data_IF_222586703649
#
_entry.id   IF_222586703649
#
_cell.length_a   1.000
_cell.length_b   1.000
_cell.length_c   1.000
_cell.angle_alpha   90.00
_cell.angle_beta   90.00
_cell.angle_gamma   90.00
#
_symmetry.space_group_name_H-M   'P 1'
#
loop_
_entity.id
_entity.type
_entity.pdbx_description
1 polymer ?
#
# COMPACT_ATOMS: atom_id res chain seq x y z
N UNK A 1 14.89 2.03 -0.83
CA UNK A 1 13.35 1.75 -1.62
C UNK A 1 13.50 2.43 -3.18
N UNK A 2 12.10 1.87 -3.95
CA UNK A 2 12.16 2.13 -4.77
C UNK A 2 11.47 3.15 -5.19
N UNK A 3 11.75 4.45 -6.28
CA UNK A 3 11.05 5.59 -6.14
C UNK A 3 9.34 5.31 -6.05
N UNK A 4 8.74 4.21 -6.38
CA UNK A 4 7.17 4.23 -6.04
C UNK A 4 6.97 3.60 -4.75
N UNK A 5 8.09 2.90 -3.74
CA UNK A 5 7.86 2.71 -2.92
C UNK A 5 7.91 4.00 -1.77
N UNK A 6 8.83 4.75 -2.44
CA UNK A 6 8.89 6.29 -1.59
C UNK A 6 7.51 7.09 -1.81
N UNK A 7 7.23 7.10 -3.28
CA UNK A 7 5.56 7.86 -3.24
C UNK A 7 4.96 7.21 -2.52
N UNK A 8 4.88 5.79 -2.34
CA UNK A 8 3.80 5.08 -1.84
C UNK A 8 3.46 5.44 -0.53
N UNK A 9 5.04 5.53 0.42
CA UNK A 9 4.84 5.72 1.61
C UNK A 9 4.64 6.95 1.91
N UNK A 10 4.78 8.13 0.90
CA UNK A 10 4.68 9.34 1.12
C UNK A 10 3.38 10.04 0.69
N UNK A 11 2.70 9.16 -0.03
CA UNK A 11 1.17 9.03 0.11
C UNK A 11 -0.02 8.76 1.03
N UNK A 12 0.85 7.75 1.59
CA UNK A 12 -0.24 7.19 2.94
C UNK A 12 0.01 7.83 4.27
N UNK A 13 1.42 8.52 4.11
CA UNK A 13 1.22 9.65 5.20
C UNK A 13 0.77 10.84 4.94
N UNK A 14 0.27 11.49 3.53
CA UNK A 14 -0.32 12.27 3.74
C UNK A 14 -2.05 12.05 3.61
N UNK A 15 -2.56 11.01 3.25
CA UNK A 15 -3.58 10.38 3.44
C UNK A 15 -3.96 10.39 5.04
N UNK A 16 -3.03 10.44 6.21
CA UNK A 16 -3.11 10.57 7.38
C UNK A 16 -3.15 9.34 8.76
N UNK A 17 -2.51 8.38 7.28
CA UNK A 17 -2.37 6.65 7.95
C UNK A 17 -1.49 7.01 9.07
N UNK A 18 -2.16 5.90 9.67
CA UNK A 18 -0.81 6.08 11.24
C UNK A 18 0.50 5.14 10.82
N UNK A 19 1.56 5.31 10.98
CA UNK A 19 3.30 4.99 11.32
C UNK A 19 3.00 4.20 10.45
N UNK A 20 2.70 3.04 12.18
CA UNK A 20 2.75 1.81 12.16
C UNK A 20 2.07 1.25 10.64
N UNK A 21 0.84 1.47 10.29
CA UNK A 21 -0.01 1.07 8.85
C UNK A 21 1.01 1.32 7.92
N UNK A 22 1.56 2.57 7.86
CA UNK A 22 2.48 3.02 6.91
C UNK A 22 3.49 1.82 6.66
N UNK A 23 4.11 1.42 7.80
CA UNK A 23 5.65 0.54 7.59
C UNK A 23 5.20 -0.94 7.34
N UNK A 24 3.70 -1.18 8.05
CA UNK A 24 3.37 -2.87 7.56
C UNK A 24 3.09 -3.00 5.96
N UNK A 25 2.23 -1.71 5.59
CA UNK A 25 1.62 -1.93 4.13
C UNK A 25 2.71 -2.10 3.46
N UNK A 26 3.76 -1.09 3.47
CA UNK A 26 5.54 -1.05 2.63
C UNK A 26 5.82 -2.25 2.68
N UNK A 27 5.85 -2.80 4.17
CA UNK A 27 6.75 -4.47 3.83
C UNK A 27 6.03 -5.19 3.31
N UNK A 28 4.82 -5.63 3.34
CA UNK A 28 3.82 -6.30 2.57
C UNK A 28 3.80 -5.97 1.14
N UNK A 29 3.93 -4.91 0.59
CA UNK A 29 3.92 -4.77 -1.00
C UNK A 29 4.31 -4.65 -1.74
N UNK A 30 5.72 -4.55 -0.86
CA UNK A 30 7.17 -4.38 -1.45
C UNK A 30 7.75 -5.78 -2.01
N UNK A 31 7.19 -6.81 -1.59
CA UNK A 31 7.33 -7.92 -2.21
C UNK A 31 7.21 -8.12 -3.89
N UNK A 32 6.10 -7.21 -3.97
CA UNK A 32 6.12 -7.77 -5.57
C UNK A 32 5.64 -6.00 -6.17
N UNK A 33 6.48 -5.84 -7.17
CA UNK A 33 6.51 -4.05 -7.82
C UNK A 33 4.99 -3.75 -8.47
N UNK A 34 4.41 -4.78 -9.06
CA UNK A 34 3.41 -4.33 -9.25
C UNK A 34 2.20 -4.14 -8.50
N UNK A 35 2.29 -4.32 -7.21
CA UNK A 35 1.33 -4.54 -5.83
C UNK A 35 1.59 -2.99 -5.73
N UNK A 36 3.31 -2.84 -5.44
CA UNK A 36 3.57 -1.26 -5.35
C UNK A 36 2.64 -0.10 -6.57
N UNK A 37 2.70 -0.60 -7.60
CA UNK A 37 2.02 0.23 -8.46
C UNK A 37 0.60 0.36 -8.60
N UNK A 38 -0.16 -0.31 -8.54
CA UNK A 38 -1.18 -0.50 -8.13
C UNK A 38 -2.19 -0.18 -7.28
N UNK A 39 -1.25 0.10 -5.99
CA UNK A 39 -1.75 0.22 -5.15
C UNK A 39 -1.61 1.96 -4.88
N UNK A 40 -0.40 2.14 -5.35
CA UNK A 40 0.01 3.60 -5.33
C UNK A 40 -1.37 4.23 -6.39
N UNK A 41 -1.52 4.11 -7.47
CA UNK A 41 -2.47 3.68 -8.34
C UNK A 41 -3.78 4.54 -7.74
N UNK A 42 -4.06 3.73 -6.96
CA UNK A 42 -5.15 3.62 -6.35
C UNK A 42 -5.59 4.54 -4.75
N UNK A 43 -4.77 4.71 -4.53
CA UNK A 43 -4.18 6.25 -3.34
C UNK A 43 -4.35 7.24 -4.29
N UNK A 44 -3.94 7.49 -5.46
CA UNK A 44 -3.88 9.10 -6.18
C UNK A 44 -5.67 8.93 -6.12
N UNK A 45 -6.27 8.10 -7.16
CA UNK A 45 -7.36 7.80 -7.51
C UNK A 45 -8.49 8.06 -6.70
N UNK A 46 -8.42 7.22 -5.26
CA UNK A 46 -9.59 7.32 -4.62
C UNK A 46 -9.54 8.02 -3.52
N UNK A 47 -8.21 8.41 -2.95
CA UNK A 47 -8.04 8.58 -1.40
C UNK A 47 -9.08 8.25 -0.77
N UNK A 48 -8.57 6.74 -0.18
CA UNK A 48 -9.19 5.95 0.46
C UNK A 48 -9.06 6.14 2.11
N UNK A 49 -10.41 5.98 2.83
CA UNK A 49 -9.82 6.00 4.39
C UNK A 49 -9.14 4.79 4.62
N UNK A 50 -8.70 4.87 5.88
CA UNK A 50 -7.83 3.63 6.15
C UNK A 50 -8.02 2.41 6.22
N UNK A 51 -9.62 2.63 6.88
CA UNK A 51 -10.36 1.46 6.61
C UNK A 51 -10.48 0.44 5.19
N UNK A 52 -10.76 0.99 4.09
CA UNK A 52 -10.87 1.23 3.03
C UNK A 52 -9.66 0.76 2.01
N UNK A 53 -8.39 1.36 2.99
CA UNK A 53 -6.97 1.19 2.84
C UNK A 53 -6.56 -0.41 2.82
N UNK A 54 -7.32 -0.90 4.07
CA UNK A 54 -6.98 -1.81 4.96
C UNK A 54 -7.68 -3.04 4.01
N UNK A 55 -8.43 -3.07 3.67
CA UNK A 55 -9.38 -4.28 2.57
C UNK A 55 -8.86 -4.24 1.68
N UNK A 56 -8.18 -2.89 0.97
CA UNK A 56 -7.33 -3.19 -0.72
C UNK A 56 -6.32 -3.80 -0.05
N UNK A 57 -5.67 -3.57 0.57
CA UNK A 57 -4.43 -4.12 1.04
C UNK A 57 -4.60 -5.56 0.89
N UNK A 58 -5.53 -6.22 1.37
CA UNK A 58 -5.90 -7.82 1.68
C UNK A 58 -6.65 -8.59 0.44
N UNK A 59 -7.03 -7.41 -0.26
CA UNK A 59 -7.38 -7.42 -2.04
C UNK A 59 -5.81 -7.94 -2.84
N UNK A 60 -5.34 -7.28 -2.65
CA UNK A 60 -3.93 -7.49 -3.15
C UNK A 60 -3.48 -8.00 -2.98
N UNK A 61 -2.85 -8.04 -1.45
CA UNK A 61 -2.29 -9.56 -1.22
C UNK A 61 -2.95 -10.67 -1.49
N UNK A 62 -4.18 -10.94 -1.88
CA UNK A 62 -4.59 -12.46 -2.26
C UNK A 62 -4.35 -12.12 -3.89
N UNK A 63 -4.54 -11.42 -4.82
CA UNK A 63 -4.31 -10.87 -5.73
C UNK A 63 -2.99 -11.68 -6.49
N UNK A 64 -2.10 -10.96 -5.62
CA UNK A 64 -0.65 -11.34 -5.89
C UNK A 64 -0.06 -12.54 -4.84
N UNK A 65 -0.55 -12.75 -3.91
CA UNK A 65 -0.20 -14.00 -3.27
C UNK A 65 0.85 -13.72 -2.34
N UNK A 66 0.68 -11.99 -1.84
CA UNK A 66 1.51 -11.71 -0.87
C UNK A 66 1.62 -12.29 0.55
N UNK A 67 0.91 -13.76 0.72
CA UNK A 67 1.05 -13.98 1.86
C UNK A 67 2.33 -14.58 2.88
N UNK A 68 2.25 -13.84 4.19
CA UNK A 68 3.25 -13.78 4.60
C UNK A 68 3.57 -14.99 5.73
N UNK A 69 4.39 -15.50 5.45
CA UNK A 69 4.51 -17.00 5.64
C UNK A 69 5.62 -16.74 7.37
#
# INVERSE_FOLDING_TARGET
MTSNEQALFAQMQDLGYSHGLCITALQILSKNKLAVSEMLAYLYEKQPSEEAFINEIARICETYQLKNQ
#
